data_IF_430525286986
#
_entry.id   IF_430525286986
#
_cell.length_a   1.000
_cell.length_b   1.000
_cell.length_c   1.000
_cell.angle_alpha   90.00
_cell.angle_beta   90.00
_cell.angle_gamma   90.00
#
_symmetry.space_group_name_H-M   'P 1'
#
loop_
_entity.id
_entity.type
_entity.pdbx_description
1 polymer ?
#
# COMPACT_ATOMS: atom_id res chain seq x y z
N UNK A 1 -5.79 -22.92 -16.69
CA UNK A 1 -5.29 -23.06 -15.04
C UNK A 1 -6.00 -23.99 -14.14
N UNK A 2 -5.49 -24.48 -13.42
CA UNK A 2 -5.89 -25.29 -12.54
C UNK A 2 -6.91 -24.56 -11.21
N UNK A 3 -7.86 -25.21 -11.32
CA UNK A 3 -9.06 -24.48 -10.12
C UNK A 3 -8.14 -23.90 -9.14
N UNK A 4 -7.15 -25.17 -8.41
CA UNK A 4 -6.31 -24.76 -7.20
C UNK A 4 -5.48 -23.43 -7.92
N UNK A 5 -4.68 -22.94 -8.49
CA UNK A 5 -4.01 -22.04 -9.18
C UNK A 5 -4.96 -20.94 -9.33
N UNK A 6 -5.92 -21.05 -10.24
CA UNK A 6 -6.77 -19.82 -9.82
C UNK A 6 -7.36 -19.18 -8.64
N UNK A 7 -7.87 -20.34 -7.50
CA UNK A 7 -7.81 -19.85 -5.83
C UNK A 7 -6.81 -19.24 -5.22
N UNK A 8 -5.38 -19.53 -5.24
CA UNK A 8 -4.21 -18.86 -5.03
C UNK A 8 -4.25 -17.24 -5.71
N UNK A 9 -4.56 -17.15 -7.15
CA UNK A 9 -4.16 -15.77 -7.43
C UNK A 9 -5.74 -15.21 -6.95
N UNK A 10 -6.91 -15.52 -7.06
CA UNK A 10 -7.84 -14.74 -6.26
C UNK A 10 -7.49 -14.49 -4.46
N UNK A 11 -6.88 -15.36 -4.46
CA UNK A 11 -6.20 -14.82 -2.79
C UNK A 11 -5.71 -13.32 -2.76
N UNK A 12 -3.93 -13.66 -3.63
CA UNK A 12 -3.48 -12.76 -3.70
C UNK A 12 -3.95 -11.38 -3.90
N UNK A 13 -4.89 -11.59 -5.10
CA UNK A 13 -5.32 -10.27 -5.85
C UNK A 13 -6.06 -9.50 -4.71
N UNK A 14 -6.92 -10.81 -3.89
CA UNK A 14 -7.51 -9.90 -2.66
C UNK A 14 -7.35 -9.47 -1.12
N UNK A 15 -5.65 -9.59 -1.05
CA UNK A 15 -4.92 -9.08 -0.53
C UNK A 15 -4.21 -7.76 -0.78
N UNK A 16 -3.68 -7.71 -2.30
CA UNK A 16 -3.62 -6.16 -2.50
C UNK A 16 -4.74 -5.23 -2.44
N UNK A 17 -6.03 -6.15 -3.23
CA UNK A 17 -7.26 -4.84 -3.27
C UNK A 17 -7.39 -5.37 -1.78
N UNK A 18 -6.88 -5.51 -0.88
CA UNK A 18 -7.46 -5.18 0.76
C UNK A 18 -6.58 -3.66 1.30
N UNK A 19 -4.90 -4.18 0.90
CA UNK A 19 -4.05 -2.92 0.72
C UNK A 19 -4.50 -1.77 0.52
N UNK A 20 -5.10 -1.46 -0.98
CA UNK A 20 -5.56 -0.23 -1.75
C UNK A 20 -6.76 0.37 -0.70
N UNK A 21 -7.93 -0.61 -0.39
CA UNK A 21 -9.40 0.31 0.41
C UNK A 21 -7.97 0.61 1.86
N UNK A 22 -7.58 -0.08 2.63
CA UNK A 22 -6.72 0.83 3.70
C UNK A 22 -6.28 2.00 3.35
N UNK A 23 -5.35 1.97 2.14
CA UNK A 23 -4.28 3.20 1.85
C UNK A 23 -5.98 4.50 1.68
N UNK A 24 -7.14 3.89 0.72
CA UNK A 24 -7.85 4.47 0.39
C UNK A 24 -8.34 5.82 2.13
N UNK A 25 -8.49 4.47 3.07
CA UNK A 25 -9.43 5.18 4.14
C UNK A 25 -8.32 6.34 4.68
N UNK A 26 -7.10 5.71 4.57
CA UNK A 26 -5.95 6.37 5.51
C UNK A 26 -6.25 8.02 4.92
N UNK A 27 -5.74 7.88 3.09
CA UNK A 27 -6.04 9.22 2.37
C UNK A 27 -7.42 9.72 2.35
N UNK A 28 -8.76 9.23 3.15
CA UNK A 28 -9.92 9.87 3.33
C UNK A 28 -9.62 10.80 4.49
N UNK A 29 -8.91 10.05 5.77
CA UNK A 29 -8.55 10.94 6.96
C UNK A 29 -7.87 12.00 6.64
N UNK A 30 -6.74 11.93 5.89
CA UNK A 30 -5.67 12.77 5.61
C UNK A 30 -6.65 14.19 4.78
N UNK A 31 -7.49 14.25 3.89
CA UNK A 31 -8.20 15.06 3.46
C UNK A 31 -9.20 16.14 4.60
N UNK A 32 -9.54 14.98 5.33
CA UNK A 32 -10.59 15.60 6.76
C UNK A 32 -9.55 16.61 7.60
N UNK A 33 -8.40 16.07 7.62
CA UNK A 33 -7.35 16.66 8.55
C UNK A 33 -6.24 17.78 8.24
N UNK A 34 -5.63 17.79 6.89
CA UNK A 34 -5.04 18.18 6.00
C UNK A 34 -5.65 19.39 4.72
N UNK A 35 -5.57 20.55 5.96
CA UNK A 35 -6.67 21.48 4.68
C UNK A 35 -5.68 22.54 3.96
N UNK A 36 -4.33 22.35 4.08
CA UNK A 36 -3.28 22.99 2.87
C UNK A 36 -4.20 22.28 1.17
N UNK A 37 -4.83 23.77 0.68
CA UNK A 37 -4.94 23.46 -0.77
C UNK A 37 -3.98 22.80 -1.86
N UNK A 38 -2.88 22.77 -1.25
CA UNK A 38 -2.12 22.00 -2.98
C UNK A 38 -2.46 20.61 -2.23
N UNK A 39 -2.32 19.99 -1.16
CA UNK A 39 -1.64 18.49 -0.31
C UNK A 39 -3.31 18.32 -0.87
N UNK A 40 -4.44 19.13 -0.27
CA UNK A 40 -6.03 18.35 -0.57
C UNK A 40 -6.64 17.70 -2.28
N UNK A 41 -5.61 18.43 -3.51
CA UNK A 41 -5.57 18.67 -5.11
C UNK A 41 -4.63 16.96 -4.87
N UNK A 42 -3.26 17.24 -4.54
CA UNK A 42 -2.61 15.76 -4.75
C UNK A 42 -3.37 14.48 -3.68
N UNK A 43 -4.21 14.56 -2.44
CA UNK A 43 -4.53 13.77 -1.80
C UNK A 43 -5.93 12.94 -2.42
N UNK A 44 -6.59 14.31 -3.11
CA UNK A 44 -7.76 13.58 -3.89
C UNK A 44 -7.17 12.96 -5.08
N UNK A 45 -6.21 13.23 -5.80
CA UNK A 45 -5.74 12.07 -7.09
C UNK A 45 -5.10 10.86 -6.21
N UNK A 46 -4.40 10.85 -5.27
CA UNK A 46 -3.76 9.90 -4.68
C UNK A 46 -4.86 9.02 -4.49
N UNK A 47 -6.07 9.17 -3.26
CA UNK A 47 -7.53 8.57 -3.15
C UNK A 47 -7.95 8.40 -4.23
N UNK A 48 -8.23 8.49 -5.34
CA UNK A 48 -8.75 8.26 -6.83
C UNK A 48 -8.11 7.25 -7.18
N UNK A 49 -6.78 7.20 -7.42
CA UNK A 49 -5.88 6.20 -7.47
C UNK A 49 -5.86 4.51 -6.65
N UNK A 50 -5.97 5.13 -5.54
CA UNK A 50 -6.20 3.58 -4.88
C UNK A 50 -7.24 2.98 -4.73
N UNK A 51 -8.60 3.95 -4.81
CA UNK A 51 -9.58 3.53 -5.78
C UNK A 51 -10.33 2.50 -6.69
N UNK A 52 -9.20 3.50 -7.60
CA UNK A 52 -8.82 2.84 -9.16
C UNK A 52 -8.53 1.19 -9.01
N UNK A 53 -7.29 1.11 -8.14
CA UNK A 53 -6.12 0.03 -7.71
C UNK A 53 -7.23 -0.86 -7.25
N UNK A 54 -7.92 -1.00 -6.25
CA UNK A 54 -8.80 -1.90 -5.46
C UNK A 54 -9.77 -2.49 -6.63
N UNK A 55 -10.49 -1.55 -7.62
CA UNK A 55 -11.12 -1.80 -8.75
C UNK A 55 -10.37 -2.58 -9.79
N UNK A 56 -9.77 -2.32 -10.06
CA UNK A 56 -8.54 -3.26 -10.79
C UNK A 56 -8.66 -4.42 -10.56
N UNK A 57 -7.71 -5.01 -9.24
CA UNK A 57 -7.95 -6.00 -8.54
C UNK A 57 -9.22 -6.61 -8.85
N UNK A 58 -10.39 -5.71 -7.83
CA UNK A 58 -11.82 -6.74 -7.59
C UNK A 58 -12.24 -6.73 -9.83
N UNK A 59 -11.52 -6.25 -10.44
CA UNK A 59 -11.52 -7.16 -12.10
C UNK A 59 -11.30 -8.65 -12.23
N UNK A 60 -9.56 -8.33 -12.03
CA UNK A 60 -8.74 -9.72 -12.13
C UNK A 60 -9.62 -10.86 -11.53
N UNK A 61 -9.79 -10.50 -9.91
CA UNK A 61 -10.80 -11.61 -9.69
C UNK A 61 -12.32 -12.56 -9.85
N UNK A 62 -13.04 -11.30 -10.26
CA UNK A 62 -14.15 -11.94 -11.20
C UNK A 62 -13.70 -12.46 -12.62
N UNK A 63 -12.91 -11.78 -13.40
CA UNK A 63 -11.82 -12.55 -14.53
C UNK A 63 -11.36 -14.29 -14.22
N UNK A 64 -11.37 -14.35 -13.14
CA UNK A 64 -11.02 -15.56 -12.82
C UNK A 64 -12.25 -16.72 -12.31
N UNK A 65 -13.03 -15.98 -12.16
CA UNK A 65 -14.91 -16.55 -11.72
C UNK A 65 -14.88 -16.62 -10.32
N UNK A 66 -13.88 -15.72 -9.98
CA UNK A 66 -14.04 -16.00 -8.41
C UNK A 66 -14.59 -14.51 -7.84
N UNK A 67 -14.81 -14.54 -6.45
CA UNK A 67 -14.93 -13.41 -5.33
C UNK A 67 -13.77 -12.77 -4.53
N UNK A 68 -13.76 -11.43 -4.20
CA UNK A 68 -13.37 -11.35 -2.98
C UNK A 68 -12.93 -12.03 -1.64
N UNK A 69 -11.77 -12.20 -1.34
CA UNK A 69 -11.93 -13.23 -0.12
C UNK A 69 -11.46 -11.44 1.23
N UNK A 70 -11.89 -12.09 2.23
CA UNK A 70 -11.58 -11.10 3.45
C UNK A 70 -9.98 -11.35 3.82
N UNK A 71 -9.33 -10.27 4.16
CA UNK A 71 -7.76 -10.68 4.76
C UNK A 71 -8.11 -10.32 6.14
N UNK A 72 -8.56 -11.17 7.58
CA UNK A 72 -8.24 -10.77 8.74
C UNK A 72 -7.11 -10.26 9.35
N UNK A 73 -6.22 -10.39 8.73
CA UNK A 73 -5.02 -10.32 9.43
C UNK A 73 -3.58 -9.77 8.04
N UNK A 74 -3.75 -9.08 7.38
CA UNK A 74 -3.01 -8.77 6.31
C UNK A 74 -1.82 -7.42 6.88
N UNK A 75 -0.97 -7.03 5.81
CA UNK A 75 -0.27 -6.45 6.44
C UNK A 75 -0.48 -5.23 7.24
N UNK A 76 -1.51 -4.26 6.24
CA UNK A 76 -2.55 -2.83 6.90
C UNK A 76 -2.68 -3.59 8.49
N UNK A 77 -3.24 -3.71 8.61
CA UNK A 77 -3.91 -4.27 10.26
C UNK A 77 -2.55 -4.54 11.26
N UNK A 78 -2.03 -5.67 10.72
CA UNK A 78 -0.81 -5.61 11.56
C UNK A 78 0.37 -4.45 12.05
N UNK A 79 0.66 -3.83 10.61
CA UNK A 79 1.49 -2.36 10.86
C UNK A 79 0.67 -1.67 12.10
N UNK A 80 -0.89 -0.99 11.92
CA UNK A 80 -1.41 -0.28 12.19
C UNK A 80 -1.16 -1.00 13.93
N UNK A 81 -1.78 -1.84 13.94
CA UNK A 81 -1.51 -2.30 15.48
C UNK A 81 -0.59 -2.07 16.04
N UNK A 82 1.03 -2.52 15.28
CA UNK A 82 2.02 -2.45 15.73
C UNK A 82 2.83 -0.95 16.10
N UNK A 83 1.99 -0.19 15.29
CA UNK A 83 2.31 1.60 14.72
C UNK A 83 1.74 2.19 16.24
N UNK A 84 0.19 1.94 16.65
CA UNK A 84 -0.83 2.31 17.08
C UNK A 84 -0.83 3.97 16.86
N UNK A 85 -1.80 4.81 17.29
CA UNK A 85 -2.11 6.18 17.13
C UNK A 85 -1.27 7.23 16.79
N UNK A 86 -0.97 7.65 15.24
CA UNK A 86 -0.12 8.31 15.09
C UNK A 86 -0.56 9.75 14.90
N UNK A 87 -0.36 10.82 15.68
CA UNK A 87 -0.96 11.90 16.20
C UNK A 87 -0.57 13.56 15.24
N UNK A 88 0.50 13.06 14.95
CA UNK A 88 1.55 14.41 14.01
C UNK A 88 1.38 14.06 12.65
N UNK A 89 1.42 14.73 11.55
CA UNK A 89 1.18 15.10 10.26
C UNK A 89 2.50 14.42 9.46
N UNK A 90 3.62 14.89 10.35
CA UNK A 90 4.89 14.60 9.47
C UNK A 90 4.95 13.25 9.95
N UNK A 91 4.88 12.83 11.18
CA UNK A 91 5.20 11.20 11.23
C UNK A 91 4.14 10.07 10.42
N UNK A 92 2.84 10.67 10.61
CA UNK A 92 1.69 10.02 9.46
C UNK A 92 2.37 10.13 8.18
N UNK A 93 2.48 11.38 7.65
CA UNK A 93 3.15 11.35 6.60
C UNK A 93 4.83 9.87 5.86
N UNK A 94 5.70 10.31 6.82
CA UNK A 94 6.44 9.25 7.18
C UNK A 94 5.99 7.49 7.41
N UNK A 95 5.07 7.27 8.08
CA UNK A 95 4.52 6.07 7.60
C UNK A 95 3.91 5.93 6.55
N UNK A 96 2.79 6.49 5.89
CA UNK A 96 2.15 6.53 4.35
C UNK A 96 3.58 5.98 3.85
N UNK A 97 4.57 7.03 3.10
CA UNK A 97 5.66 6.56 2.41
C UNK A 97 6.34 4.97 2.85
N UNK A 98 6.28 4.61 3.94
CA UNK A 98 6.79 3.14 4.27
C UNK A 98 5.87 2.52 4.08
N UNK A 99 4.45 2.47 4.21
CA UNK A 99 3.65 1.99 3.35
C UNK A 99 3.60 1.14 1.89
N UNK A 100 3.89 2.53 1.04
CA UNK A 100 3.19 2.73 -0.32
C UNK A 100 4.85 2.21 -1.14
N UNK A 101 5.63 2.32 -0.10
CA UNK A 101 6.78 1.56 -0.30
C UNK A 101 7.04 0.15 0.04
N UNK A 102 6.38 -0.19 0.86
CA UNK A 102 6.23 -1.72 0.83
C UNK A 102 4.90 -2.59 -0.28
N UNK A 103 4.09 -1.90 -0.67
CA UNK A 103 3.21 -2.02 -1.77
C UNK A 103 3.65 -2.03 -2.92
N UNK A 104 4.36 -0.63 -3.22
CA UNK A 104 5.44 -0.83 -4.84
C UNK A 104 6.16 -1.81 -4.68
N UNK A 105 7.27 -2.44 -3.92
CA UNK A 105 8.16 -3.36 -3.80
C UNK A 105 7.24 -4.55 -3.96
N UNK A 106 6.14 -5.02 -3.49
CA UNK A 106 5.73 -6.24 -3.90
C UNK A 106 5.21 -6.20 -5.09
N UNK A 107 4.17 -4.95 -5.52
CA UNK A 107 4.13 -4.96 -7.22
C UNK A 107 5.31 -5.35 -8.20
N UNK A 108 6.45 -4.63 -7.84
CA UNK A 108 7.63 -4.88 -8.41
C UNK A 108 8.02 -6.24 -8.74
N UNK A 109 8.02 -6.72 -7.54
CA UNK A 109 8.51 -8.31 -7.36
C UNK A 109 8.16 -9.10 -8.26
N UNK A 110 6.55 -9.07 -7.92
CA UNK A 110 5.16 -9.68 -8.62
C UNK A 110 5.65 -10.05 -10.36
N UNK A 111 5.53 -8.22 -10.60
CA UNK A 111 6.14 -8.23 -11.98
C UNK A 111 7.16 -8.68 -12.90
N UNK A 112 8.29 -8.92 -11.71
CA UNK A 112 9.54 -9.62 -12.17
C UNK A 112 9.54 -11.28 -12.53
N UNK A 113 8.31 -12.16 -12.27
CA UNK A 113 8.02 -13.56 -12.12
C UNK A 113 7.78 -13.99 -13.77
N UNK A 114 8.36 -14.72 -14.12
CA UNK A 114 7.99 -15.54 -15.48
C UNK A 114 6.53 -15.73 -15.85
N UNK A 115 6.17 -16.07 -14.73
CA UNK A 115 4.93 -16.87 -14.53
C UNK A 115 3.10 -15.93 -14.09
N UNK A 116 3.40 -14.23 -14.58
CA UNK A 116 2.27 -13.76 -14.35
C UNK A 116 1.34 -13.52 -15.84
N UNK A 117 0.58 -13.66 -15.63
CA UNK A 117 -0.36 -13.65 -17.22
C UNK A 117 -0.26 -12.39 -17.74
N UNK A 118 -0.59 -11.84 -19.02
CA UNK A 118 -0.16 -10.63 -19.48
C UNK A 118 -1.20 -9.18 -18.86
N UNK A 119 -2.68 -9.90 -18.90
CA UNK A 119 -3.12 -9.01 -18.29
C UNK A 119 -3.06 -8.72 -17.13
N UNK A 120 -2.46 -9.38 -15.97
CA UNK A 120 -2.13 -9.33 -14.23
C UNK A 120 -0.71 -8.26 -14.57
N UNK A 121 0.10 -8.52 -15.99
CA UNK A 121 1.20 -7.97 -15.87
C UNK A 121 0.33 -6.18 -16.47
N UNK A 122 -0.34 -6.07 -16.95
CA UNK A 122 -0.78 -4.28 -17.29
C UNK A 122 -1.27 -3.93 -16.16
N UNK A 123 -2.27 -4.69 -15.14
CA UNK A 123 -2.41 -3.81 -13.93
C UNK A 123 -1.02 -3.78 -13.44
N UNK A 124 -0.59 -4.45 -12.84
CA UNK A 124 0.75 -4.24 -12.46
C UNK A 124 1.47 -2.93 -12.50
N UNK A 125 2.05 -3.19 -14.13
CA UNK A 125 2.56 -1.97 -14.79
C UNK A 125 1.82 -0.40 -14.54
N UNK A 126 0.60 -0.69 -14.23
CA UNK A 126 0.05 0.64 -14.05
C UNK A 126 -0.16 1.30 -12.82
N UNK A 127 -0.32 -0.04 -11.88
CA UNK A 127 -0.28 0.47 -10.44
C UNK A 127 1.00 0.78 -9.93
N UNK A 128 2.05 -0.10 -10.17
CA UNK A 128 3.65 -0.30 -10.03
C UNK A 128 3.93 1.71 -10.51
N UNK A 129 3.69 2.26 -11.30
CA UNK A 129 3.46 3.39 -12.09
C UNK A 129 3.41 5.06 -10.77
N UNK A 130 1.82 4.56 -10.67
CA UNK A 130 1.08 5.39 -9.76
C UNK A 130 1.57 5.07 -8.20
N UNK A 131 2.41 3.88 -7.69
CA UNK A 131 2.61 3.92 -6.53
C UNK A 131 4.47 4.77 -6.44
N UNK A 132 5.02 4.67 -7.32
CA UNK A 132 6.41 5.42 -7.70
C UNK A 132 5.71 6.75 -7.52
N UNK A 133 4.74 7.49 -8.00
CA UNK A 133 4.34 8.82 -7.68
C UNK A 133 3.98 9.25 -6.31
N UNK A 134 2.56 8.18 -6.04
CA UNK A 134 2.46 8.66 -4.56
C UNK A 134 3.56 8.53 -3.27
N UNK A 135 4.87 8.19 -3.86
CA UNK A 135 6.00 7.45 -2.38
C UNK A 135 6.57 8.84 -2.70
N UNK A 136 6.83 9.28 -3.70
CA UNK A 136 7.76 10.81 -4.34
C UNK A 136 6.92 11.86 -3.44
N UNK A 137 5.98 12.17 -3.56
CA UNK A 137 5.14 13.07 -3.70
C UNK A 137 5.13 13.48 -2.42
N UNK A 138 4.10 12.46 -1.10
CA UNK A 138 4.65 12.26 0.38
C UNK A 138 5.79 12.54 0.49
N UNK A 139 6.78 11.92 0.37
CA UNK A 139 8.02 12.26 0.89
C UNK A 139 8.47 13.71 0.60
N UNK A 140 8.07 14.32 -0.54
CA UNK A 140 8.49 15.73 -0.24
C UNK A 140 7.74 16.51 0.30
N UNK A 141 6.74 16.65 0.70
CA UNK A 141 6.02 17.34 1.17
C UNK A 141 5.87 16.86 2.51
N UNK A 142 6.55 15.76 3.61
CA UNK A 142 6.69 15.33 4.55
C UNK A 142 7.71 16.22 4.93
N UNK A 143 8.95 16.13 4.32
CA UNK A 143 9.61 16.66 4.33
C UNK A 143 10.04 18.85 4.24
N UNK A 144 9.05 19.31 3.58
CA UNK A 144 8.44 20.35 3.29
C UNK A 144 7.97 21.01 4.61
N UNK A 145 7.06 19.81 5.09
CA UNK A 145 6.39 20.18 6.80
C UNK A 145 7.56 20.41 7.61
N UNK A 146 8.35 19.08 7.76
CA UNK A 146 9.30 19.38 8.78
C UNK A 146 10.17 20.30 8.72
N UNK A 147 10.67 21.10 7.31
CA UNK A 147 11.41 22.43 7.24
C UNK A 147 11.00 23.41 7.72
N UNK A 148 9.34 23.58 7.38
CA UNK A 148 8.44 24.61 7.79
C UNK A 148 8.32 24.76 9.42
N UNK A 149 8.35 23.29 9.72
CA UNK A 149 7.86 23.15 11.51
C UNK A 149 9.32 23.70 12.41
N UNK A 150 10.29 23.83 11.73
CA UNK A 150 11.91 24.04 12.58
C UNK A 150 12.31 22.82 12.94
N UNK A 151 11.95 21.45 12.11
CA UNK A 151 12.36 20.30 12.17
C UNK A 151 12.72 19.37 11.52
N UNK A 152 14.05 20.06 10.65
CA UNK A 152 13.83 19.09 9.46
C UNK A 152 14.73 17.99 9.28
N UNK A 153 14.76 17.22 10.61
CA UNK A 153 15.39 15.78 10.62
C UNK A 153 14.11 14.73 11.27
N UNK A 154 13.10 15.77 11.56
CA UNK A 154 11.65 14.76 11.90
C UNK A 154 11.43 13.69 11.47
N UNK A 155 11.30 14.21 10.08
CA UNK A 155 10.84 13.24 8.70
C UNK A 155 11.05 11.70 8.30
N UNK A 156 13.02 12.20 8.33
CA UNK A 156 13.50 11.07 7.67
C UNK A 156 13.52 10.60 9.43
N UNK A 157 13.90 10.88 10.21
CA UNK A 157 13.93 10.49 12.07
C UNK A 157 12.48 9.36 11.77
N UNK A 158 10.90 9.71 11.44
CA UNK A 158 9.69 8.97 11.84
C UNK A 158 10.18 7.64 10.37
N UNK A 159 10.71 8.28 9.27
CA UNK A 159 10.94 7.55 8.15
C UNK A 159 11.28 5.82 8.93
N UNK A 160 12.36 6.16 9.19
CA UNK A 160 13.61 5.59 9.91
C UNK A 160 12.80 4.19 11.26
N UNK A 161 12.11 4.79 11.41
CA UNK A 161 11.57 4.34 13.39
C UNK A 161 10.99 3.74 12.34
N UNK A 162 9.63 3.97 11.19
CA UNK A 162 8.43 3.16 11.00
C UNK A 162 9.45 2.00 9.51
N UNK A 163 10.20 2.20 8.82
CA UNK A 163 11.10 0.94 8.46
C UNK A 163 11.47 0.10 9.42
N UNK A 164 11.51 0.66 10.34
CA UNK A 164 12.11 -1.23 11.32
C UNK A 164 10.86 -1.38 11.30
N UNK A 165 10.00 -0.92 12.36
CA UNK A 165 8.36 -1.45 12.51
C UNK A 165 7.70 -2.34 11.13
N UNK A 166 8.17 -1.81 9.98
CA UNK A 166 7.54 -2.30 8.67
C UNK A 166 8.52 -3.86 8.56
N UNK A 167 9.78 -4.12 8.79
CA UNK A 167 10.83 -5.33 8.14
C UNK A 167 10.57 -6.15 9.60
N UNK A 168 10.02 -6.11 10.69
CA UNK A 168 9.91 -6.96 11.65
C UNK A 168 8.12 -7.85 11.26
N UNK A 169 7.22 -6.42 11.12
CA UNK A 169 5.88 -6.77 10.01
C UNK A 169 5.76 -7.82 9.35
N UNK A 170 6.44 -7.47 7.79
CA UNK A 170 7.03 -7.77 7.12
C UNK A 170 7.69 -9.42 7.27
N UNK A 171 8.50 -9.78 7.38
CA UNK A 171 9.18 -11.03 8.31
C UNK A 171 7.85 -11.92 8.40
N UNK A 172 7.63 -11.73 9.69
CA UNK A 172 6.44 -12.22 10.50
C UNK A 172 4.92 -12.74 9.03
N UNK A 173 4.83 -11.82 8.34
CA UNK A 173 4.26 -11.79 7.36
C UNK A 173 4.15 -12.77 5.82
N UNK A 174 5.69 -12.99 6.10
CA UNK A 174 6.85 -13.50 4.67
C UNK A 174 6.25 -15.23 5.15
N UNK A 175 6.52 -15.98 6.77
CA UNK A 175 6.09 -16.60 6.90
C UNK A 175 5.12 -17.19 6.88
N UNK A 176 3.92 -16.47 6.85
CA UNK A 176 2.41 -16.81 7.19
C UNK A 176 1.99 -17.30 5.98
N UNK A 177 2.45 -15.83 4.90
CA UNK A 177 2.20 -16.32 3.43
C UNK A 177 3.08 -17.06 2.45
N UNK A 178 4.00 -17.66 2.87
CA UNK A 178 4.48 -18.77 2.17
C UNK A 178 3.73 -20.16 2.49
N UNK A 179 3.05 -20.51 4.16
CA UNK A 179 2.26 -21.32 4.05
C UNK A 179 0.70 -21.44 3.14
N UNK A 180 0.61 -20.06 3.12
CA UNK A 180 -0.97 -19.78 2.27
C UNK A 180 -0.44 -20.30 0.80
N UNK A 181 0.89 -20.16 0.09
CA UNK A 181 1.11 -20.02 -1.60
C UNK A 181 1.73 -21.76 -1.53
N UNK A 182 2.26 -22.25 -0.32
CA UNK A 182 3.19 -23.46 -0.45
C UNK A 182 2.11 -24.58 -0.34
N UNK A 183 0.71 -24.90 -0.07
CA UNK A 183 -0.23 -25.55 0.42
C UNK A 183 -0.92 -25.77 -0.84
#
# INVERSE_FOLDING_TARGET
MSELAAGKEVLLYSYYRDGEIHGSGLLYKLLRWWKDPNAQIMLSEHLSDETRHAWLWTQLIKELGGTPVEIQDGYQTRIGKRVGVVRNLIDLLALTVVVEQRALRRYTEHLKRNDVPERTREVLRQVTKDEGWHVQWIRQEGRRLAKEAGTPERFDAALEKFRAIDREVFAELEEKERSWFEA
#
